data_IF_606624797891
#
_entry.id   IF_606624797891
#
_cell.length_a   1.000
_cell.length_b   1.000
_cell.length_c   1.000
_cell.angle_alpha   90.00
_cell.angle_beta   90.00
_cell.angle_gamma   90.00
#
_symmetry.space_group_name_H-M   'P 1'
#
loop_
_entity.id
_entity.type
_entity.pdbx_description
1 polymer ?
#
# COMPACT_ATOMS: atom_id res chain seq x y z
N UNK A 1 -38.62 -58.95 53.72
CA UNK A 1 -37.16 -59.14 54.79
C UNK A 1 -36.31 -59.86 53.67
N UNK A 2 -35.15 -58.67 53.34
CA UNK A 2 -33.76 -59.21 52.73
C UNK A 2 -33.61 -59.80 54.35
N UNK A 3 -32.29 -60.39 53.69
CA UNK A 3 -31.04 -60.19 53.27
C UNK A 3 -30.56 -61.70 52.56
N UNK A 4 -29.35 -61.54 51.97
CA UNK A 4 -27.93 -60.43 52.01
C UNK A 4 -27.03 -61.78 50.61
N UNK A 5 -26.26 -61.04 50.00
CA UNK A 5 -24.86 -61.38 49.27
C UNK A 5 -23.90 -61.51 49.87
N UNK A 6 -23.09 -62.97 49.61
CA UNK A 6 -21.83 -62.52 49.59
C UNK A 6 -20.92 -63.46 48.39
N UNK A 7 -19.75 -62.84 47.87
CA UNK A 7 -18.69 -63.24 46.88
C UNK A 7 -18.28 -64.28 46.79
N UNK A 8 -17.82 -64.83 45.31
CA UNK A 8 -16.11 -64.94 45.21
C UNK A 8 -15.96 -66.92 45.20
N UNK A 9 -15.77 -67.05 44.17
CA UNK A 9 -15.09 -68.14 43.51
C UNK A 9 -14.10 -68.38 42.27
N UNK A 10 -12.53 -68.75 41.85
CA UNK A 10 -12.18 -68.56 40.82
C UNK A 10 -11.84 -69.69 40.06
N UNK A 11 -11.40 -69.16 38.69
CA UNK A 11 -10.40 -70.18 37.99
C UNK A 11 -10.81 -71.05 36.89
N UNK A 12 -10.63 -71.22 35.81
CA UNK A 12 -9.23 -70.88 34.74
C UNK A 12 -9.82 -70.78 33.47
N UNK A 13 -8.76 -70.16 32.47
CA UNK A 13 -7.87 -70.58 31.75
C UNK A 13 -7.52 -71.23 30.37
N UNK A 14 -7.49 -70.79 29.09
CA UNK A 14 -6.90 -71.65 28.37
C UNK A 14 -6.17 -70.99 27.04
N UNK A 15 -5.50 -70.39 26.89
CA UNK A 15 -4.90 -69.31 26.07
C UNK A 15 -4.67 -70.60 24.60
N UNK A 16 -4.68 -69.69 23.34
CA UNK A 16 -4.62 -70.78 22.53
C UNK A 16 -4.39 -69.17 21.19
N UNK A 17 -3.30 -69.31 20.43
CA UNK A 17 -2.99 -68.19 20.03
C UNK A 17 -2.19 -68.92 18.10
N UNK A 18 -2.02 -68.20 17.11
CA UNK A 18 -1.16 -68.34 15.64
C UNK A 18 -2.97 -68.81 14.80
N UNK A 19 -2.63 -68.46 13.60
CA UNK A 19 -1.75 -67.19 12.62
C UNK A 19 -2.36 -66.44 11.94
N UNK A 20 -2.39 -65.30 12.16
CA UNK A 20 -2.81 -64.29 10.55
C UNK A 20 -1.65 -63.60 10.76
N UNK A 21 -1.15 -64.05 9.01
CA UNK A 21 0.02 -63.78 8.38
C UNK A 21 0.60 -62.63 8.19
N UNK A 22 1.54 -62.21 8.57
CA UNK A 22 2.14 -60.82 8.52
C UNK A 22 3.34 -60.54 7.39
N UNK A 23 2.51 -59.89 6.25
CA UNK A 23 3.55 -59.54 5.32
C UNK A 23 4.13 -58.04 5.82
N UNK A 24 5.14 -58.47 6.13
CA UNK A 24 6.20 -57.28 6.47
C UNK A 24 7.29 -56.93 5.71
N UNK A 25 6.01 -56.07 4.50
CA UNK A 25 6.73 -55.21 3.50
C UNK A 25 6.06 -54.22 3.32
N UNK A 26 5.97 -53.29 4.21
CA UNK A 26 5.80 -52.13 3.55
C UNK A 26 6.05 -50.27 4.63
N UNK A 27 6.45 -50.97 5.60
CA UNK A 27 7.11 -49.80 6.58
C UNK A 27 8.21 -49.15 6.18
N UNK A 28 7.80 -48.10 4.91
CA UNK A 28 8.22 -47.10 4.46
C UNK A 28 7.62 -45.98 3.47
N UNK A 29 7.47 -44.69 4.12
CA UNK A 29 6.25 -43.64 3.29
C UNK A 29 5.02 -44.00 3.71
N UNK A 30 5.02 -43.04 4.79
CA UNK A 30 3.88 -41.77 4.76
C UNK A 30 3.79 -41.54 5.97
N UNK A 31 5.14 -40.19 6.55
CA UNK A 31 4.34 -39.31 7.59
C UNK A 31 3.83 -38.18 6.72
N UNK A 32 2.35 -38.15 6.98
CA UNK A 32 1.46 -37.36 6.13
C UNK A 32 1.96 -36.13 6.72
N UNK A 33 2.11 -35.50 5.32
CA UNK A 33 1.94 -34.23 4.96
C UNK A 33 0.43 -33.28 5.96
N UNK A 34 0.67 -32.95 6.61
CA UNK A 34 -0.61 -32.49 7.74
C UNK A 34 -1.48 -31.27 6.45
N UNK A 35 -2.56 -32.05 5.90
CA UNK A 35 -3.33 -31.16 5.06
C UNK A 35 -3.27 -29.52 6.16
N UNK A 36 -3.21 -28.84 5.42
CA UNK A 36 -3.55 -27.18 5.57
C UNK A 36 -4.62 -27.09 5.76
N UNK A 37 -5.33 -27.09 7.03
CA UNK A 37 -6.70 -26.80 7.27
C UNK A 37 -7.39 -25.61 6.91
N UNK A 38 -7.87 -25.64 5.39
CA UNK A 38 -8.33 -24.72 4.47
C UNK A 38 -8.86 -23.63 5.97
N UNK A 39 -8.05 -22.29 5.98
CA UNK A 39 -8.60 -21.01 6.05
C UNK A 39 -10.16 -20.91 5.77
N UNK A 40 -10.94 -21.08 6.74
CA UNK A 40 -12.14 -20.32 6.45
C UNK A 40 -11.72 -18.52 6.76
N UNK A 41 -11.05 -18.29 5.61
CA UNK A 41 -11.45 -16.85 5.74
C UNK A 41 -12.46 -15.93 5.64
N UNK A 42 -12.47 -15.45 6.75
CA UNK A 42 -13.47 -14.08 6.10
C UNK A 42 -12.84 -12.75 6.14
N UNK A 43 -13.44 -11.99 5.53
CA UNK A 43 -12.88 -10.44 5.51
C UNK A 43 -11.84 -10.09 6.81
N UNK A 44 -11.23 -9.31 6.64
CA UNK A 44 -10.33 -9.16 7.72
C UNK A 44 -11.07 -7.89 8.43
N UNK A 45 -11.38 -7.78 9.74
CA UNK A 45 -12.00 -7.10 10.65
C UNK A 45 -10.72 -5.99 11.65
N UNK A 46 -11.18 -4.98 12.09
CA UNK A 46 -10.09 -4.16 13.46
C UNK A 46 -10.92 -4.42 14.15
N UNK A 47 -9.96 -4.18 15.51
CA UNK A 47 -8.68 -4.73 15.86
C UNK A 47 -8.30 -6.62 15.09
N UNK A 48 -7.11 -6.50 14.73
CA UNK A 48 -6.08 -8.00 14.43
C UNK A 48 -5.11 -8.46 15.69
N UNK A 49 -5.30 -9.59 15.78
CA UNK A 49 -4.27 -10.30 16.47
C UNK A 49 -4.25 -11.30 16.11
N UNK A 50 -2.41 -11.81 16.44
CA UNK A 50 -1.81 -13.43 15.88
C UNK A 50 -2.21 -13.65 17.55
N UNK A 51 -2.24 -15.43 17.43
CA UNK A 51 -1.58 -15.94 18.69
C UNK A 51 -0.74 -17.38 17.93
N UNK A 52 0.47 -16.97 18.13
CA UNK A 52 0.96 -18.49 18.07
C UNK A 52 1.09 -19.34 18.73
N UNK A 53 0.98 -20.98 18.84
CA UNK A 53 1.03 -21.79 19.87
C UNK A 53 2.23 -22.57 19.58
N UNK A 54 3.12 -22.56 20.62
CA UNK A 54 4.32 -23.56 20.32
C UNK A 54 4.42 -25.18 20.18
N UNK A 55 3.18 -25.14 21.27
CA UNK A 55 3.06 -26.54 21.61
C UNK A 55 2.32 -27.46 20.14
N UNK A 56 2.05 -26.65 19.71
CA UNK A 56 1.11 -26.73 18.57
C UNK A 56 1.24 -27.22 17.47
N UNK A 57 2.89 -25.81 16.87
CA UNK A 57 3.26 -25.27 15.97
C UNK A 57 2.03 -24.83 14.69
N UNK A 58 1.24 -23.89 15.87
CA UNK A 58 0.21 -23.66 15.06
C UNK A 58 -0.03 -21.55 15.12
N UNK A 59 -0.67 -20.87 13.85
CA UNK A 59 -0.60 -19.30 14.19
C UNK A 59 -1.93 -19.33 13.87
N UNK A 60 -2.57 -18.89 14.30
CA UNK A 60 -4.16 -18.41 14.05
C UNK A 60 -4.44 -16.85 14.78
N UNK A 61 -5.39 -16.19 13.65
CA UNK A 61 -5.35 -14.63 13.61
C UNK A 61 -6.70 -14.56 14.02
N UNK A 62 -7.11 -14.01 14.92
CA UNK A 62 -8.58 -13.34 15.55
C UNK A 62 -8.62 -11.72 15.09
N UNK A 63 -9.51 -11.39 14.75
CA UNK A 63 -10.22 -10.14 14.73
C UNK A 63 -11.69 -10.10 15.69
N UNK A 64 -12.28 -8.79 15.93
CA UNK A 64 -13.14 -8.47 17.06
C UNK A 64 -14.64 -9.63 17.08
N UNK A 65 -14.64 -10.36 15.73
CA UNK A 65 -15.93 -12.01 15.72
C UNK A 65 -14.91 -13.02 16.11
N UNK A 66 -14.33 -12.85 15.97
CA UNK A 66 -13.53 -14.39 16.20
C UNK A 66 -12.38 -14.97 15.18
N UNK A 67 -11.27 -16.18 14.86
CA UNK A 67 -10.91 -16.49 14.05
C UNK A 67 -11.14 -15.76 12.60
N UNK A 68 -9.76 -14.85 12.09
CA UNK A 68 -10.12 -15.46 10.46
C UNK A 68 -8.94 -16.14 9.68
N UNK A 69 -7.97 -16.39 9.86
CA UNK A 69 -6.77 -17.06 9.47
C UNK A 69 -6.10 -17.81 10.36
N UNK A 70 -5.32 -19.13 9.90
CA UNK A 70 -4.94 -20.46 10.72
C UNK A 70 -4.28 -21.20 9.68
N UNK A 71 -2.65 -21.26 10.43
CA UNK A 71 -1.75 -22.43 9.57
C UNK A 71 -0.54 -22.93 10.28
N UNK A 72 0.03 -24.05 10.05
CA UNK A 72 1.06 -23.87 10.56
C UNK A 72 2.29 -23.11 10.83
N UNK A 73 2.99 -23.62 11.65
CA UNK A 73 4.12 -22.74 11.46
C UNK A 73 5.12 -23.88 12.04
N UNK A 74 6.56 -23.35 11.65
CA UNK A 74 8.17 -23.74 12.50
C UNK A 74 8.53 -22.78 13.28
N UNK A 75 8.56 -22.84 14.55
CA UNK A 75 9.07 -22.25 15.43
C UNK A 75 10.82 -22.25 16.14
N UNK A 76 11.48 -21.39 17.16
CA UNK A 76 12.70 -21.94 17.36
C UNK A 76 12.79 -23.61 17.97
N UNK A 77 13.86 -23.83 17.69
CA UNK A 77 14.35 -24.91 18.08
C UNK A 77 14.75 -25.03 19.65
N UNK A 78 15.39 -25.81 20.01
CA UNK A 78 15.95 -26.52 21.49
C UNK A 78 17.37 -25.53 22.09
N UNK A 79 17.93 -24.77 22.45
CA UNK A 79 18.72 -23.89 22.17
C UNK A 79 18.84 -22.71 21.83
N UNK A 80 17.69 -22.59 21.11
CA UNK A 80 17.36 -21.23 20.66
C UNK A 80 15.79 -21.30 20.00
N UNK A 81 14.99 -21.09 21.36
CA UNK A 81 13.85 -20.73 21.43
C UNK A 81 13.00 -19.70 21.02
N UNK A 82 11.59 -19.79 20.44
CA UNK A 82 10.93 -18.73 20.35
C UNK A 82 10.41 -18.53 21.93
N UNK A 83 10.69 -17.21 22.42
CA UNK A 83 10.06 -16.11 23.68
C UNK A 83 8.86 -16.49 23.57
N UNK A 84 8.07 -17.12 24.63
CA UNK A 84 6.73 -16.64 24.91
C UNK A 84 6.38 -15.56 25.14
N UNK A 85 5.31 -14.74 25.29
CA UNK A 85 5.07 -13.32 25.67
C UNK A 85 4.32 -12.52 24.96
N UNK A 86 3.89 -11.55 24.81
CA UNK A 86 3.14 -10.45 24.12
C UNK A 86 3.76 -9.87 23.24
N UNK A 87 3.53 -9.39 22.17
CA UNK A 87 4.95 -8.63 21.15
C UNK A 87 3.54 -7.98 20.06
N UNK A 88 4.74 -6.74 19.73
CA UNK A 88 4.05 -6.34 18.49
C UNK A 88 4.74 -6.32 17.33
N UNK A 89 4.25 -6.25 16.02
CA UNK A 89 4.92 -6.07 15.07
C UNK A 89 5.20 -4.49 14.99
N UNK A 90 6.95 -4.80 14.93
CA UNK A 90 7.52 -3.07 15.18
C UNK A 90 8.22 -2.73 13.79
N UNK A 91 8.65 -4.07 12.80
CA UNK A 91 8.88 -3.51 11.43
C UNK A 91 8.15 -4.41 10.60
N UNK A 92 8.23 -4.05 9.38
CA UNK A 92 7.87 -4.99 7.95
C UNK A 92 8.54 -4.84 6.89
N UNK A 93 8.96 -5.80 6.25
CA UNK A 93 9.86 -5.88 5.42
C UNK A 93 9.75 -6.65 4.65
N UNK A 94 9.27 -7.15 3.19
CA UNK A 94 8.67 -8.07 2.11
C UNK A 94 9.84 -8.66 1.64
N UNK A 95 11.02 -7.86 1.04
CA UNK A 95 12.02 -8.99 0.83
C UNK A 95 13.22 -8.93 2.07
N UNK A 96 13.23 -9.77 2.83
CA UNK A 96 14.24 -9.55 3.55
C UNK A 96 15.65 -10.08 3.76
N UNK A 97 16.64 -10.12 3.96
CA UNK A 97 17.87 -11.15 4.06
C UNK A 97 18.44 -10.68 5.37
N UNK A 98 19.01 -11.90 6.47
CA UNK A 98 18.91 -11.45 7.64
C UNK A 98 20.41 -11.65 7.61
N UNK A 99 20.94 -10.22 8.15
CA UNK A 99 22.51 -9.89 8.60
C UNK A 99 23.13 -10.93 9.51
N UNK A 100 22.14 -11.49 10.45
CA UNK A 100 22.82 -12.86 11.61
C UNK A 100 23.30 -13.82 11.33
N UNK A 101 22.15 -14.79 10.10
CA UNK A 101 22.39 -15.76 9.73
C UNK A 101 22.20 -16.23 8.15
N UNK A 102 23.64 -15.46 7.62
CA UNK A 102 24.55 -16.20 6.25
C UNK A 102 23.19 -15.50 5.23
N UNK A 103 22.67 -14.41 5.45
CA UNK A 103 21.76 -13.43 4.15
C UNK A 103 20.75 -14.67 4.01
N UNK A 104 20.09 -15.53 5.05
CA UNK A 104 19.15 -15.80 5.25
C UNK A 104 18.16 -15.56 4.26
N UNK A 105 17.41 -16.10 3.35
CA UNK A 105 15.99 -15.28 2.39
C UNK A 105 14.63 -15.45 3.81
N UNK A 106 14.48 -14.25 4.07
CA UNK A 106 12.77 -14.39 4.79
C UNK A 106 11.76 -13.37 4.60
N UNK A 107 11.09 -14.43 3.38
CA UNK A 107 9.68 -13.22 2.48
C UNK A 107 8.97 -12.84 3.38
N UNK A 108 8.58 -11.91 3.32
CA UNK A 108 7.18 -10.91 3.95
C UNK A 108 7.57 -11.03 5.65
N UNK A 109 8.85 -10.61 6.13
CA UNK A 109 9.40 -10.58 7.49
C UNK A 109 8.37 -9.78 8.02
N UNK A 110 7.87 -10.00 9.71
CA UNK A 110 7.21 -8.97 10.69
C UNK A 110 8.06 -9.12 11.33
N UNK A 111 8.93 -8.45 11.84
CA UNK A 111 9.67 -7.96 13.17
C UNK A 111 8.59 -7.85 14.60
N UNK A 112 9.22 -8.45 15.23
CA UNK A 112 8.51 -8.95 16.91
C UNK A 112 9.41 -8.36 18.16
N UNK A 113 10.81 -8.81 17.86
CA UNK A 113 11.41 -8.42 18.64
C UNK A 113 12.71 -7.47 18.37
N UNK A 114 13.59 -6.46 19.00
CA UNK A 114 14.60 -5.87 18.78
C UNK A 114 15.61 -7.15 18.42
N UNK A 115 16.01 -7.73 19.18
CA UNK A 115 16.97 -8.96 19.18
C UNK A 115 16.89 -10.02 18.16
N UNK A 116 16.07 -9.76 16.96
CA UNK A 116 16.05 -10.14 15.65
C UNK A 116 14.89 -11.07 15.31
N UNK A 117 13.86 -11.73 16.44
CA UNK A 117 12.63 -12.43 15.95
C UNK A 117 11.64 -12.05 15.31
N UNK A 118 11.18 -12.65 13.78
CA UNK A 118 9.97 -11.85 13.69
C UNK A 118 9.61 -13.40 12.66
N UNK A 119 8.20 -12.97 12.01
CA UNK A 119 7.45 -13.64 11.52
C UNK A 119 7.81 -13.80 10.40
N UNK A 120 7.95 -15.16 9.16
CA UNK A 120 8.29 -15.07 8.23
C UNK A 120 7.55 -16.11 7.20
N UNK A 121 7.72 -15.74 5.84
CA UNK A 121 7.62 -17.34 4.77
C UNK A 121 8.87 -17.95 5.07
N UNK A 122 8.75 -19.65 4.78
CA UNK A 122 9.35 -20.08 5.31
C UNK A 122 9.35 -21.81 5.07
N UNK A 123 10.57 -22.80 4.93
CA UNK A 123 9.79 -24.29 4.60
C UNK A 123 9.51 -24.45 6.34
N UNK A 124 8.44 -25.83 6.21
CA UNK A 124 8.14 -26.10 7.49
C UNK A 124 8.40 -27.61 7.81
N UNK A 125 9.46 -28.00 8.50
CA UNK A 125 9.87 -29.15 8.32
C UNK A 125 7.91 -30.20 9.38
N UNK A 126 7.53 -29.43 9.62
CA UNK A 126 6.60 -29.86 10.72
C UNK A 126 7.01 -30.25 12.47
N UNK A 127 7.76 -29.78 12.69
CA UNK A 127 7.90 -29.39 13.98
C UNK A 127 9.35 -27.88 14.26
N UNK A 128 9.59 -27.69 15.61
CA UNK A 128 9.78 -26.68 15.80
C UNK A 128 11.87 -26.67 15.90
N UNK A 129 12.21 -25.94 14.55
CA UNK A 129 13.22 -26.10 13.54
C UNK A 129 14.24 -24.70 13.39
N UNK A 130 13.67 -23.48 13.75
CA UNK A 130 14.06 -22.43 13.42
C UNK A 130 15.11 -21.74 14.82
N UNK A 131 15.71 -20.42 14.34
CA UNK A 131 16.56 -19.89 15.28
C UNK A 131 16.16 -18.89 16.03
N UNK A 132 14.65 -18.99 15.99
CA UNK A 132 13.71 -18.21 16.86
C UNK A 132 12.82 -17.87 16.21
N UNK A 133 12.86 -17.69 15.09
CA UNK A 133 11.76 -16.66 13.93
C UNK A 133 10.46 -17.69 13.51
N UNK A 134 9.69 -17.88 13.47
CA UNK A 134 8.12 -18.22 13.98
C UNK A 134 8.21 -17.94 12.11
N UNK A 135 8.57 -19.06 11.42
CA UNK A 135 8.07 -19.89 9.51
C UNK A 135 6.86 -19.99 9.36
N UNK A 136 6.26 -19.70 8.43
CA UNK A 136 4.83 -20.32 7.77
C UNK A 136 5.08 -20.55 6.57
N UNK A 137 3.86 -20.93 5.78
CA UNK A 137 4.10 -21.03 4.63
C UNK A 137 4.16 -19.77 3.83
N UNK A 138 4.70 -20.10 2.49
CA UNK A 138 4.86 -18.85 1.96
C UNK A 138 3.97 -17.99 1.61
N UNK A 139 2.85 -18.36 1.20
CA UNK A 139 1.16 -18.03 0.78
C UNK A 139 0.53 -17.24 2.07
N UNK A 140 0.72 -17.75 3.06
CA UNK A 140 0.26 -17.00 4.13
C UNK A 140 1.08 -16.21 4.76
N UNK A 141 2.72 -16.13 4.92
CA UNK A 141 3.41 -15.31 5.13
C UNK A 141 2.82 -14.01 4.36
N UNK A 142 2.63 -14.25 3.18
CA UNK A 142 2.31 -12.94 2.26
C UNK A 142 0.70 -12.59 2.46
N UNK A 143 -0.37 -13.69 2.82
CA UNK A 143 -1.38 -13.03 2.99
C UNK A 143 -1.32 -12.35 4.24
N UNK A 144 -0.68 -12.90 5.41
CA UNK A 144 -0.72 -12.01 6.61
C UNK A 144 0.20 -10.82 6.41
N UNK A 145 1.13 -10.68 5.51
CA UNK A 145 1.78 -9.30 6.02
C UNK A 145 0.90 -8.33 5.02
N UNK A 146 -0.48 -8.51 4.00
CA UNK A 146 -0.96 -7.47 3.47
C UNK A 146 -1.61 -7.35 4.22
N UNK A 147 -2.70 -8.22 4.97
CA UNK A 147 -3.43 -7.56 6.22
C UNK A 147 -3.18 -7.37 7.48
N UNK A 148 -2.20 -7.33 8.01
CA UNK A 148 -1.12 -6.36 9.16
C UNK A 148 -0.76 -5.01 8.99
N UNK A 149 -0.73 -4.46 10.52
CA UNK A 149 0.01 -3.34 10.49
C UNK A 149 1.26 -3.20 11.59
N UNK A 150 1.68 -2.50 11.13
CA UNK A 150 3.10 -2.28 12.48
C UNK A 150 2.51 -1.79 13.67
N UNK A 151 2.32 -2.61 14.98
CA UNK A 151 1.98 -2.35 16.18
C UNK A 151 0.71 -3.25 16.39
N UNK A 152 -0.04 -4.37 15.22
CA UNK A 152 -0.80 -5.41 15.64
C UNK A 152 0.12 -6.09 16.94
N UNK A 153 -0.69 -6.78 17.10
CA UNK A 153 -0.37 -7.91 18.38
C UNK A 153 -0.33 -9.05 17.83
N UNK A 154 0.76 -9.56 18.23
CA UNK A 154 1.02 -10.68 18.09
C UNK A 154 2.03 -11.40 20.33
N UNK A 155 0.87 -12.44 20.07
CA UNK A 155 0.64 -13.43 21.59
C UNK A 155 1.41 -14.75 21.04
N UNK A 156 2.89 -14.96 22.21
CA UNK A 156 3.47 -16.09 21.47
C UNK A 156 3.00 -17.07 22.70
N UNK A 157 2.18 -18.29 22.80
CA UNK A 157 2.23 -18.37 23.85
C UNK A 157 2.40 -20.83 23.96
N UNK A 158 2.52 -21.02 25.53
CA UNK A 158 3.07 -22.48 25.51
C UNK A 158 1.93 -23.23 24.90
N UNK A 159 0.72 -23.07 24.93
CA UNK A 159 -0.32 -23.61 24.37
C UNK A 159 -1.42 -22.94 23.25
N UNK A 160 -2.31 -24.08 22.45
CA UNK A 160 -2.90 -22.73 22.15
C UNK A 160 -4.17 -22.44 22.79
N UNK A 161 -3.93 -21.21 22.38
CA UNK A 161 -5.26 -20.51 23.84
C UNK A 161 -6.43 -19.43 22.45
N UNK A 162 -6.99 -19.21 23.03
CA UNK A 162 -8.58 -18.19 22.07
C UNK A 162 -8.68 -17.06 22.80
N UNK A 163 -9.28 -16.21 22.51
CA UNK A 163 -9.36 -14.66 22.88
C UNK A 163 -11.14 -15.29 23.35
N UNK A 164 -11.52 -14.86 24.77
CA UNK A 164 -12.71 -14.95 25.51
C UNK A 164 -13.55 -13.53 25.87
N UNK A 165 -14.88 -13.62 25.37
CA UNK A 165 -15.35 -12.24 25.55
C UNK A 165 -15.27 -11.89 26.97
N UNK A 166 -15.02 -10.89 27.77
CA UNK A 166 -15.05 -10.62 28.80
C UNK A 166 -16.19 -9.60 28.99
N UNK A 167 -17.33 -9.98 29.54
CA UNK A 167 -18.77 -9.23 29.94
C UNK A 167 -18.55 -8.70 31.41
N UNK A 168 -18.18 -7.08 32.20
CA UNK A 168 -18.34 -6.88 32.92
C UNK A 168 -18.94 -5.60 33.19
N UNK A 169 -19.55 -4.75 34.13
CA UNK A 169 -20.12 -3.36 34.11
C UNK A 169 -19.01 -2.14 34.06
N UNK A 170 -18.54 -2.76 35.06
CA UNK A 170 -17.52 -1.72 35.03
C UNK A 170 -16.29 -1.66 33.89
N UNK A 171 -16.15 -2.55 32.84
CA UNK A 171 -15.33 -2.19 31.52
C UNK A 171 -15.21 -0.91 31.35
N UNK A 172 -13.98 -0.66 30.88
CA UNK A 172 -14.32 1.06 30.22
C UNK A 172 -14.93 0.77 28.73
N UNK A 173 -15.82 1.82 28.82
CA UNK A 173 -17.21 1.82 28.11
C UNK A 173 -16.49 3.39 27.01
N UNK A 174 -16.61 3.26 26.07
CA UNK A 174 -15.90 4.39 25.21
C UNK A 174 -17.13 5.78 25.37
N UNK A 175 -16.58 6.60 26.12
CA UNK A 175 -16.88 7.87 26.10
C UNK A 175 -18.38 8.12 25.41
N UNK A 176 -19.22 8.32 25.66
CA UNK A 176 -20.70 8.87 24.95
C UNK A 176 -20.25 9.86 23.91
N UNK A 177 -20.15 9.74 22.79
CA UNK A 177 -19.41 10.94 21.69
C UNK A 177 -17.77 10.87 20.66
N UNK A 178 -17.46 9.61 21.69
CA UNK A 178 -15.90 9.51 21.19
C UNK A 178 -16.30 9.09 19.54
N UNK A 179 -17.41 7.77 19.41
CA UNK A 179 -17.42 7.39 17.99
C UNK A 179 -17.91 9.23 17.05
N UNK A 180 -18.97 9.57 17.26
CA UNK A 180 -19.67 11.15 16.79
C UNK A 180 -17.86 11.83 16.59
N UNK A 181 -17.04 12.27 17.34
CA UNK A 181 -15.89 13.14 17.40
C UNK A 181 -15.32 12.37 16.17
N UNK A 182 -14.84 11.28 16.56
CA UNK A 182 -14.15 10.19 15.19
C UNK A 182 -14.54 10.38 13.91
N UNK A 183 -16.29 10.30 13.76
CA UNK A 183 -16.82 10.49 12.58
C UNK A 183 -16.59 12.00 11.96
N UNK A 184 -16.92 12.80 13.21
CA UNK A 184 -16.63 14.25 12.43
C UNK A 184 -15.30 14.74 12.02
N UNK A 185 -14.35 13.81 12.43
CA UNK A 185 -12.88 14.06 12.01
C UNK A 185 -12.50 13.50 10.91
N UNK A 186 -13.19 12.29 10.51
CA UNK A 186 -13.19 11.72 9.47
C UNK A 186 -13.71 12.08 8.50
N UNK A 187 -14.74 12.75 8.22
CA UNK A 187 -15.66 13.43 7.39
C UNK A 187 -14.95 14.68 7.17
N UNK A 188 -14.75 15.67 8.06
CA UNK A 188 -13.58 16.63 7.81
C UNK A 188 -12.23 16.67 6.79
N UNK A 189 -11.52 15.30 7.67
CA UNK A 189 -10.39 14.85 6.58
C UNK A 189 -10.84 14.77 5.20
N UNK A 190 -11.91 13.65 4.95
CA UNK A 190 -12.60 13.69 3.82
C UNK A 190 -12.98 14.24 2.68
N UNK A 191 -13.52 15.32 3.28
CA UNK A 191 -13.94 16.77 2.65
C UNK A 191 -12.62 17.69 2.64
N UNK A 192 -11.78 17.84 3.15
CA UNK A 192 -10.53 18.54 3.24
C UNK A 192 -9.79 17.93 1.96
N UNK A 193 -9.74 16.66 1.70
CA UNK A 193 -9.25 16.09 0.67
C UNK A 193 -9.95 15.85 -0.73
N UNK A 194 -10.89 16.15 -1.31
CA UNK A 194 -11.95 16.58 -1.93
C UNK A 194 -11.81 18.17 -2.67
N UNK A 195 -11.46 18.75 -1.44
CA UNK A 195 -11.22 19.93 -2.15
C UNK A 195 -9.92 20.33 -2.27
N UNK A 196 -9.05 19.75 -1.63
CA UNK A 196 -7.40 19.60 -2.56
C UNK A 196 -7.37 19.00 -4.11
N UNK A 197 -8.17 17.77 -4.10
CA UNK A 197 -8.04 17.02 -5.80
C UNK A 197 -9.10 18.21 -6.52
N UNK A 198 -10.27 18.96 -6.60
CA UNK A 198 -11.01 19.94 -6.81
C UNK A 198 -10.12 20.89 -7.05
N UNK A 199 -9.56 21.52 -6.48
CA UNK A 199 -8.02 22.82 -6.59
C UNK A 199 -7.02 22.02 -7.56
N UNK A 200 -6.83 21.27 -7.66
CA UNK A 200 -5.29 20.48 -8.30
C UNK A 200 -6.19 20.59 -10.01
N UNK A 201 -7.48 19.97 -9.71
CA UNK A 201 -8.03 19.63 -11.03
C UNK A 201 -8.23 21.30 -11.67
N UNK A 202 -8.58 22.69 -11.06
CA UNK A 202 -9.08 23.58 -11.15
C UNK A 202 -7.73 24.20 -11.69
N UNK A 203 -6.55 24.19 -10.86
CA UNK A 203 -5.31 24.30 -11.53
C UNK A 203 -4.87 23.65 -12.41
N UNK A 204 -5.04 22.73 -13.31
CA UNK A 204 -4.48 22.10 -14.30
C UNK A 204 -5.59 22.48 -15.74
N UNK A 205 -6.95 22.83 -15.61
CA UNK A 205 -7.69 23.34 -16.41
C UNK A 205 -6.84 24.77 -16.76
N UNK A 206 -6.96 25.56 -15.84
CA UNK A 206 -6.48 26.97 -15.97
C UNK A 206 -4.65 27.12 -16.65
N UNK A 207 -3.82 25.85 -16.12
CA UNK A 207 -2.89 26.12 -16.85
C UNK A 207 -2.89 25.67 -18.11
N UNK A 208 -3.82 24.91 -18.29
CA UNK A 208 -4.02 24.21 -19.96
C UNK A 208 -4.84 25.25 -20.94
N UNK A 209 -5.93 26.25 -20.53
CA UNK A 209 -6.07 27.36 -20.81
C UNK A 209 -5.29 28.21 -21.53
N UNK A 210 -4.34 28.49 -20.39
CA UNK A 210 -3.40 29.63 -20.56
C UNK A 210 -2.27 29.52 -21.59
N UNK A 211 -2.04 27.60 -21.71
CA UNK A 211 -1.42 27.19 -22.54
C UNK A 211 -1.55 27.28 -23.84
N UNK A 212 -2.67 27.02 -23.92
CA UNK A 212 -3.65 27.46 -24.53
C UNK A 212 -3.70 28.19 -25.74
N UNK A 213 -3.56 29.87 -25.02
CA UNK A 213 -3.72 31.25 -25.35
C UNK A 213 -2.53 31.79 -25.85
N UNK A 214 -1.13 31.00 -25.03
CA UNK A 214 -0.27 31.58 -25.80
C UNK A 214 -0.19 31.52 -26.81
N UNK A 215 -0.41 29.89 -27.63
CA UNK A 215 -0.51 29.33 -28.97
C UNK A 215 -0.78 30.91 -30.08
N UNK A 216 -1.40 31.50 -29.83
CA UNK A 216 -1.65 32.53 -30.86
C UNK A 216 -0.40 33.51 -30.44
N UNK A 217 -0.19 33.90 -29.42
CA UNK A 217 0.59 35.39 -29.04
C UNK A 217 1.76 34.99 -29.57
N UNK A 218 2.17 33.59 -29.05
CA UNK A 218 3.64 33.19 -30.38
C UNK A 218 3.98 33.11 -31.95
N UNK A 219 2.47 32.44 -32.16
CA UNK A 219 2.50 33.39 -33.69
C UNK A 219 2.67 34.20 -34.22
N UNK A 220 1.94 35.32 -33.37
CA UNK A 220 1.84 36.46 -34.01
C UNK A 220 2.66 37.00 -33.78
N UNK A 221 3.95 36.59 -32.76
CA UNK A 221 4.93 37.20 -32.45
C UNK A 221 5.73 36.85 -33.42
N UNK A 222 5.87 35.69 -33.72
CA UNK A 222 7.10 35.21 -34.77
C UNK A 222 6.76 35.68 -36.37
N UNK A 223 5.52 35.57 -36.75
CA UNK A 223 4.95 36.31 -38.11
C UNK A 223 5.61 37.95 -37.93
N UNK A 224 5.47 38.90 -37.28
CA UNK A 224 5.79 39.80 -36.61
C UNK A 224 7.40 40.06 -37.14
N UNK A 225 8.03 38.78 -36.36
CA UNK A 225 10.23 38.99 -36.69
C UNK A 225 10.17 38.88 -37.95
N UNK A 226 9.42 37.70 -38.76
CA UNK A 226 9.48 37.49 -39.99
C UNK A 226 9.41 38.73 -40.98
N UNK A 227 7.61 39.97 -40.71
CA UNK A 227 7.59 40.90 -41.47
C UNK A 227 8.76 41.88 -41.38
N UNK A 228 9.33 42.02 -40.34
CA UNK A 228 10.21 42.77 -39.77
C UNK A 228 12.08 42.44 -40.92
N UNK A 229 12.01 40.99 -40.87
CA UNK A 229 13.01 40.59 -41.44
C UNK A 229 12.62 41.44 -42.96
N UNK A 230 11.57 40.85 -43.37
CA UNK A 230 11.43 40.78 -45.21
C UNK A 230 11.32 42.58 -45.05
N UNK A 231 11.21 43.73 -44.01
CA UNK A 231 11.26 44.97 -44.16
C UNK A 231 12.64 45.46 -44.34
N UNK A 232 13.27 44.43 -43.60
CA UNK A 232 14.90 44.79 -43.53
C UNK A 232 15.81 44.24 -44.96
N UNK A 233 15.42 43.34 -45.34
CA UNK A 233 15.61 43.17 -46.62
C UNK A 233 14.89 43.96 -47.95
N UNK A 234 13.70 44.78 -47.65
CA UNK A 234 13.40 45.17 -49.30
C UNK A 234 14.12 46.66 -49.05
N UNK A 235 14.25 47.23 -47.59
CA UNK A 235 15.45 48.64 -47.48
C UNK A 235 16.60 48.49 -48.18
N UNK A 236 17.29 47.17 -47.89
CA UNK A 236 18.67 46.34 -48.51
C UNK A 236 18.47 46.35 -50.34
N UNK A 237 16.93 45.65 -50.50
CA UNK A 237 16.99 46.03 -51.67
C UNK A 237 17.29 47.20 -52.39
N UNK A 238 16.28 48.10 -51.79
CA UNK A 238 15.70 49.38 -52.29
C UNK A 238 17.43 50.18 -52.64
N UNK A 239 18.24 49.90 -51.30
CA UNK A 239 19.44 50.74 -51.34
C UNK A 239 20.55 50.07 -52.64
N UNK A 240 20.63 48.90 -53.05
CA UNK A 240 20.92 48.56 -54.49
C UNK A 240 20.50 48.30 -55.73
N UNK A 241 19.33 49.06 -55.53
CA UNK A 241 18.75 49.00 -56.71
C UNK A 241 19.35 49.61 -58.62
N UNK A 242 19.52 49.04 -59.39
CA UNK A 242 19.96 50.02 -60.13
C UNK A 242 18.95 50.55 -61.31
N UNK A 243 17.88 49.45 -61.34
CA UNK A 243 17.03 50.06 -62.60
C UNK A 243 15.59 50.70 -62.13
N UNK A 244 15.16 51.63 -62.67
CA UNK A 244 14.05 52.66 -62.30
C UNK A 244 12.71 51.56 -61.68
N UNK A 245 12.52 50.42 -62.77
CA UNK A 245 11.51 49.20 -62.33
C UNK A 245 11.88 48.49 -60.76
N UNK A 246 13.39 48.63 -60.48
CA UNK A 246 13.34 47.78 -59.38
C UNK A 246 13.49 48.67 -58.55
N UNK A 247 13.30 49.78 -58.17
CA UNK A 247 13.47 50.82 -57.10
C UNK A 247 11.49 50.97 -56.42
N UNK A 248 11.00 50.72 -57.99
CA UNK A 248 9.72 50.78 -57.80
C UNK A 248 9.06 49.52 -56.93
N UNK A 249 9.38 48.52 -57.40
CA UNK A 249 9.14 47.22 -56.50
C UNK A 249 9.96 46.85 -55.18
N UNK A 250 10.99 47.64 -55.19
CA UNK A 250 11.32 47.71 -53.32
C UNK A 250 10.76 48.77 -52.84
N UNK A 251 10.15 49.64 -53.34
CA UNK A 251 9.75 50.49 -52.29
C UNK A 251 7.74 49.86 -52.44
N UNK A 252 7.39 49.57 -53.56
CA UNK A 252 6.07 49.02 -53.13
C UNK A 252 6.30 47.55 -51.90
N UNK A 253 7.21 47.10 -52.36
CA UNK A 253 7.50 45.92 -51.09
C UNK A 253 7.85 46.42 -49.49
N UNK A 254 8.13 47.28 -49.43
CA UNK A 254 8.74 47.87 -48.33
C UNK A 254 7.69 48.52 -47.77
N UNK A 255 6.36 49.14 -48.45
CA UNK A 255 5.40 49.97 -48.02
C UNK A 255 4.24 48.55 -47.87
N UNK A 256 4.35 47.41 -48.41
CA UNK A 256 3.58 46.08 -47.96
C UNK A 256 4.11 45.49 -46.55
N UNK A 257 5.78 46.02 -46.17
CA UNK A 257 5.89 45.22 -45.58
C UNK A 257 5.98 45.92 -44.12
N UNK A 258 5.91 46.83 -44.06
CA UNK A 258 4.99 48.42 -43.15
C UNK A 258 4.08 48.28 -42.49
N UNK A 259 3.01 48.00 -43.55
CA UNK A 259 1.57 47.75 -43.30
C UNK A 259 1.48 46.23 -42.41
N UNK A 260 1.85 45.10 -42.99
CA UNK A 260 2.31 43.94 -42.61
C UNK A 260 2.58 43.80 -41.38
N UNK A 261 3.50 44.24 -40.76
CA UNK A 261 4.21 44.84 -39.38
C UNK A 261 2.92 45.55 -38.48
N UNK A 262 2.33 46.75 -39.07
CA UNK A 262 1.45 47.50 -38.28
C UNK A 262 0.20 46.51 -37.95
N UNK A 263 -0.14 45.56 -38.65
CA UNK A 263 -1.14 44.80 -38.85
C UNK A 263 -0.87 43.75 -37.83
N UNK A 264 0.39 42.79 -38.08
CA UNK A 264 0.51 41.79 -37.09
C UNK A 264 1.16 42.15 -35.52
N UNK A 265 1.45 43.82 -35.11
CA UNK A 265 1.76 44.81 -34.39
C UNK A 265 0.39 44.44 -33.21
N UNK A 266 -0.53 44.84 -34.06
CA UNK A 266 -2.12 44.95 -33.48
C UNK A 266 -2.52 43.77 -32.98
N UNK A 267 -2.56 42.47 -33.75
CA UNK A 267 -2.51 41.30 -33.60
C UNK A 267 -2.23 41.01 -32.52
N UNK A 268 -0.80 40.37 -31.88
CA UNK A 268 0.48 40.16 -30.89
C UNK A 268 -0.61 41.04 -29.79
N UNK A 269 -0.99 42.29 -29.39
CA UNK A 269 -1.07 42.95 -28.42
C UNK A 269 -2.49 42.68 -28.14
N UNK A 270 -3.57 42.82 -29.36
CA UNK A 270 -4.36 41.55 -28.75
C UNK A 270 -4.64 40.49 -28.06
N UNK A 271 -4.08 39.33 -28.98
CA UNK A 271 -3.73 38.47 -28.33
C UNK A 271 -2.99 38.19 -26.94
N UNK A 272 -1.99 39.48 -26.51
CA UNK A 272 -1.48 39.25 -25.44
C UNK A 272 -2.76 40.05 -24.10
N UNK A 273 -3.70 40.65 -24.43
CA UNK A 273 -4.60 41.38 -23.78
C UNK A 273 -5.47 39.72 -23.37
N UNK A 274 -6.07 38.91 -24.61
CA UNK A 274 -7.08 38.30 -24.23
C UNK A 274 -5.76 37.06 -23.36
N UNK A 275 -4.35 36.83 -23.22
CA UNK A 275 -4.20 35.89 -22.34
C UNK A 275 -3.78 36.14 -20.85
N UNK A 276 -3.42 37.68 -20.45
CA UNK A 276 -3.42 38.03 -19.56
C UNK A 276 -4.48 37.66 -18.53
N UNK A 277 -5.45 37.71 -18.66
CA UNK A 277 -6.59 36.98 -17.17
C UNK A 277 -6.63 35.28 -17.14
N UNK A 278 -6.04 34.61 -18.57
CA UNK A 278 -5.78 33.31 -18.09
C UNK A 278 -4.33 33.07 -17.51
N UNK A 279 -3.30 34.20 -17.52
CA UNK A 279 -2.35 33.71 -16.63
C UNK A 279 -2.60 34.29 -15.09
N UNK A 280 -3.79 35.31 -14.75
CA UNK A 280 -3.88 35.73 -13.71
C UNK A 280 -4.69 34.57 -12.89
N UNK A 281 -5.19 34.00 -13.43
CA UNK A 281 -6.34 32.54 -13.23
C UNK A 281 -5.20 31.47 -13.19
N UNK A 282 -4.33 31.15 -13.79
CA UNK A 282 -3.34 30.10 -13.25
C UNK A 282 -2.83 30.18 -11.97
N UNK A 283 -2.50 31.51 -11.81
CA UNK A 283 -1.45 31.96 -10.51
C UNK A 283 -2.76 32.12 -9.49
N UNK A 284 -4.23 31.91 -9.37
CA UNK A 284 -5.00 32.08 -8.48
C UNK A 284 -5.31 31.00 -8.22
N UNK A 285 -5.51 29.83 -9.38
CA UNK A 285 -6.00 28.26 -9.25
C UNK A 285 -4.85 27.61 -8.65
N UNK A 286 -3.42 27.92 -8.89
CA UNK A 286 -2.26 27.48 -8.04
C UNK A 286 -2.33 27.68 -6.57
N UNK A 287 -2.16 29.10 -6.35
CA UNK A 287 -2.40 29.35 -4.67
C UNK A 287 -3.44 28.25 -3.95
N UNK A 288 -4.61 28.64 -4.60
CA UNK A 288 -6.08 27.72 -4.35
C UNK A 288 -5.75 26.33 -4.31
N UNK A 289 -4.90 26.00 -5.20
CA UNK A 289 -4.42 24.42 -5.09
C UNK A 289 -3.21 24.45 -4.06
N UNK A 290 -2.50 25.05 -3.60
CA UNK A 290 -1.05 24.76 -2.20
C UNK A 290 -1.76 25.32 -1.05
N UNK A 291 -3.00 26.44 -1.15
CA UNK A 291 -4.19 26.61 0.29
C UNK A 291 -5.00 24.97 0.66
N UNK A 292 -5.01 24.63 -0.24
CA UNK A 292 -6.09 23.41 -0.39
C UNK A 292 -5.42 21.96 0.27
N UNK A 293 -4.09 21.85 -0.30
CA UNK A 293 -2.85 20.79 -0.04
C UNK A 293 -2.61 21.07 1.47
N UNK A 294 -2.36 22.24 1.61
CA UNK A 294 -2.14 23.09 3.26
C UNK A 294 -3.43 22.17 3.83
N UNK A 295 -4.17 22.71 4.03
CA UNK A 295 -6.30 22.22 4.61
C UNK A 295 -5.69 20.61 4.61
N UNK A 296 -5.38 20.29 3.63
CA UNK A 296 -5.31 18.79 3.67
C UNK A 296 -4.61 18.11 4.43
N UNK A 297 -3.01 18.16 4.40
CA UNK A 297 -2.09 18.05 5.79
C UNK A 297 -2.28 18.31 7.03
N UNK A 298 -3.12 19.52 6.91
CA UNK A 298 -3.73 19.40 8.66
C UNK A 298 -4.65 18.62 8.73
N UNK A 299 -5.32 17.77 8.66
CA UNK A 299 -6.78 17.31 8.54
C UNK A 299 -6.16 15.58 8.61
N UNK A 300 -5.25 15.15 8.90
CA UNK A 300 -4.85 13.89 8.14
C UNK A 300 -3.58 13.85 9.32
#
# INVERSE_FOLDING_TARGET
>A
MLPRIPNLAFVAGLAAALAGSVNLADAKTTRGRQPVESIESRATGDPMLAIVSLRDQRITVYDAKGWILRSPVSSGQKGRETPAGIFSVIQKVEDHYSNLYDDAFMPHMQRITWSGIALHGGVLPGYAASHGCIRMPFDFAARLFEETATGMRVIIAPNDVAPVEIVHPLLFQQKPGSAAMVAARTAEAEEAVRKAVQARLAAATAFREATRAMVPVRAAENLKLKAEADLTAAESALGSAVSSKAKEQAESAKEHAGARIAELQAQWENAKLELQPKLDAVTGAREAAAAAETARAAAV
#
